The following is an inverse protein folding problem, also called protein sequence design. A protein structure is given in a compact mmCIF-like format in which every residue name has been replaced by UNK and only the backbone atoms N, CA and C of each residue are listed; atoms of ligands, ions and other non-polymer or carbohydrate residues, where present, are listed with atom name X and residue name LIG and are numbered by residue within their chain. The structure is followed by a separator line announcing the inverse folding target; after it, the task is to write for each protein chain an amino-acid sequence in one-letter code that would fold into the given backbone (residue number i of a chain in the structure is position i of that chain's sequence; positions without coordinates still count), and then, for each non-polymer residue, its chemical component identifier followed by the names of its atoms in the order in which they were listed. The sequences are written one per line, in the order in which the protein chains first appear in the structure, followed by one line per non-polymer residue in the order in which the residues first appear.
data_IF_779834487475
#
_entry.id   IF_779834487475
#
_cell.length_a   1.000
_cell.length_b   1.000
_cell.length_c   1.000
_cell.angle_alpha   90.00
_cell.angle_beta   90.00
_cell.angle_gamma   90.00
#
_symmetry.space_group_name_H-M   'P 1'
#
loop_
_entity.id
_entity.type
_entity.pdbx_description
1 polymer ?
#
# COMPACT_ATOMS: atom_id res chain seq x y z
N UNK A 1 -1.62 7.02 1.12
CA UNK A 1 -0.66 5.91 1.50
C UNK A 1 0.73 6.37 1.58
N UNK A 2 1.75 5.73 2.39
CA UNK A 2 2.75 6.13 2.50
C UNK A 2 3.76 4.80 2.89
N UNK A 3 4.69 5.30 2.39
CA UNK A 3 5.62 4.14 2.54
C UNK A 3 6.88 4.42 4.08
N UNK A 4 6.66 3.71 4.84
CA UNK A 4 7.23 3.43 6.27
C UNK A 4 7.74 2.10 6.59
N UNK A 5 8.77 1.96 7.24
CA UNK A 5 9.76 0.86 7.49
C UNK A 5 10.37 -0.16 6.39
N UNK A 6 11.70 -0.32 6.64
CA UNK A 6 12.29 -0.68 5.42
C UNK A 6 13.07 -2.18 6.13
N UNK A 7 13.49 -2.78 5.60
CA UNK A 7 14.33 -3.85 6.01
C UNK A 7 14.79 -5.18 5.16
N UNK A 8 15.89 -5.19 4.92
CA UNK A 8 16.29 -6.06 3.92
C UNK A 8 16.78 -8.00 4.41
N UNK A 9 16.88 -8.75 3.83
CA UNK A 9 17.65 -9.67 4.43
C UNK A 9 19.60 -9.16 3.69
N UNK A 10 20.55 -10.50 4.88
CA UNK A 10 21.74 -9.38 4.32
C UNK A 10 22.20 -9.37 3.39
N UNK A 11 21.79 -10.36 2.38
CA UNK A 11 22.31 -10.66 0.78
C UNK A 11 21.78 -9.55 0.47
N UNK A 12 21.08 -8.95 0.67
CA UNK A 12 20.53 -7.63 -0.14
C UNK A 12 19.64 -7.72 -1.31
N UNK A 13 18.87 -9.05 -1.26
CA UNK A 13 18.06 -9.85 -2.55
C UNK A 13 16.46 -10.21 -2.06
N UNK A 14 16.14 -9.38 -0.91
CA UNK A 14 14.51 -9.58 -0.61
C UNK A 14 14.47 -8.27 0.66
N UNK A 15 13.29 -7.07 0.57
CA UNK A 15 13.55 -6.15 0.95
C UNK A 15 11.75 -6.43 1.03
N UNK A 16 11.16 -5.96 2.71
CA UNK A 16 10.34 -6.14 2.84
C UNK A 16 9.93 -4.63 3.23
N UNK A 17 8.38 -3.85 2.71
CA UNK A 17 8.91 -2.49 3.02
C UNK A 17 6.90 -2.58 3.73
N UNK A 18 6.90 -1.45 4.48
CA UNK A 18 5.35 -1.58 4.99
C UNK A 18 4.54 -0.49 4.13
N UNK A 19 3.49 -0.34 3.31
CA UNK A 19 2.68 0.44 3.01
C UNK A 19 1.39 0.65 4.40
N UNK A 20 0.92 1.68 4.65
CA UNK A 20 0.67 2.40 5.58
C UNK A 20 -0.42 3.19 5.24
N UNK A 21 -1.68 3.33 5.86
CA UNK A 21 -3.15 3.66 5.28
C UNK A 21 -3.12 4.03 3.71
N UNK A 22 -3.25 2.80 3.57
CA UNK A 22 -3.81 3.14 2.14
C UNK A 22 -5.67 3.24 1.33
N UNK A 23 -5.37 4.75 0.97
CA UNK A 23 -6.84 5.22 1.30
C UNK A 23 -7.20 6.67 1.68
N UNK A 24 -6.01 6.62 2.49
CA UNK A 24 -5.81 8.18 3.18
C UNK A 24 -5.60 9.29 2.65
N UNK A 25 -6.45 10.23 2.28
CA UNK A 25 -6.47 11.03 1.16
C UNK A 25 -7.76 11.90 1.33
N UNK A 26 -8.44 12.33 2.51
CA UNK A 26 -9.33 12.99 2.56
C UNK A 26 -9.54 14.76 2.20
N UNK A 27 -8.32 14.97 2.24
CA UNK A 27 -8.60 16.47 1.24
C UNK A 27 -8.86 16.31 -0.23
N UNK A 28 -8.17 15.29 -0.77
CA UNK A 28 -8.71 15.08 -2.40
C UNK A 28 -9.67 14.79 -2.17
N UNK A 29 -10.42 13.54 -1.41
CA UNK A 29 -12.07 12.96 -1.53
C UNK A 29 -12.91 14.50 -1.07
N UNK A 30 -12.43 15.21 -0.48
CA UNK A 30 -13.32 16.27 0.23
C UNK A 30 -13.45 17.17 -0.97
N UNK A 31 -12.29 17.65 -1.65
CA UNK A 31 -12.19 18.36 -2.64
C UNK A 31 -12.87 17.93 -4.11
N UNK A 32 -13.15 16.60 -3.98
CA UNK A 32 -13.73 16.00 -5.39
C UNK A 32 -15.47 15.50 -5.20
N UNK A 33 -15.96 16.01 -4.05
CA UNK A 33 -17.47 15.42 -3.19
C UNK A 33 -17.89 14.04 -3.15
N UNK A 34 -16.17 13.53 -2.71
CA UNK A 34 -16.16 11.87 -2.30
C UNK A 34 -16.47 11.98 -0.80
N UNK A 35 -17.56 11.49 0.18
CA UNK A 35 -17.59 10.94 1.52
C UNK A 35 -16.85 9.24 1.53
N UNK A 36 -15.44 9.75 2.28
CA UNK A 36 -15.44 8.07 2.31
C UNK A 36 -15.78 7.91 4.25
N UNK A 37 -16.67 7.05 3.91
CA UNK A 37 -17.05 6.46 5.59
C UNK A 37 -16.92 4.77 5.79
N UNK A 38 -17.56 4.64 7.03
CA UNK A 38 -17.91 2.72 7.28
C UNK A 38 -18.67 2.08 6.16
N UNK A 39 -19.85 3.20 5.58
CA UNK A 39 -20.38 2.53 4.52
C UNK A 39 -19.73 2.80 3.00
N UNK A 40 -19.18 3.43 2.94
CA UNK A 40 -18.16 3.64 1.65
C UNK A 40 -16.27 3.15 1.66
N UNK A 41 -16.30 2.33 2.25
CA UNK A 41 -14.71 1.97 2.88
C UNK A 41 -13.69 2.29 2.05
N UNK A 42 -14.19 2.37 0.55
CA UNK A 42 -12.45 1.84 -0.64
C UNK A 42 -13.25 3.36 -1.39
N UNK A 43 -13.35 4.04 -1.15
CA UNK A 43 -13.95 5.31 -1.61
C UNK A 43 -12.70 5.88 -2.40
N UNK A 44 -11.80 5.69 -1.57
CA UNK A 44 -9.65 5.88 -2.61
C UNK A 44 -9.00 5.02 -2.66
N UNK A 45 -9.65 3.36 -2.43
CA UNK A 45 -8.40 2.67 -2.22
C UNK A 45 -9.13 1.39 -1.88
N UNK A 46 -9.09 0.67 -3.24
CA UNK A 46 -9.22 -1.01 -2.43
C UNK A 46 -7.96 -2.08 -2.24
N UNK A 47 -7.04 -1.38 -1.95
CA UNK A 47 -5.49 -2.26 -1.84
C UNK A 47 -5.59 -2.86 -0.29
N UNK A 48 -4.92 -4.33 -0.37
CA UNK A 48 -4.12 -5.12 -1.58
C UNK A 48 -4.97 -5.93 -2.78
N UNK A 49 -6.12 -6.23 -2.20
CA UNK A 49 -6.59 -7.65 -3.19
C UNK A 49 -7.63 -7.17 -4.21
N UNK A 50 -7.73 -5.80 -4.27
CA UNK A 50 -9.17 -4.85 -4.81
C UNK A 50 -10.27 -5.62 -5.32
N UNK A 51 -10.56 -6.00 -3.95
CA UNK A 51 -12.00 -6.81 -3.50
C UNK A 51 -13.08 -5.48 -3.73
N UNK A 52 -14.21 -5.62 -5.05
CA UNK A 52 -15.01 -4.67 -5.36
C UNK A 52 -15.54 -3.55 -4.18
N UNK A 53 -15.88 -4.33 -3.09
CA UNK A 53 -16.42 -3.81 -1.56
C UNK A 53 -15.27 -3.60 -0.33
N UNK A 54 -13.58 -4.17 -1.23
CA UNK A 54 -13.01 -4.55 0.15
C UNK A 54 -12.40 -3.16 0.79
N UNK A 55 -12.23 -2.98 2.31
CA UNK A 55 -11.74 -2.33 3.22
C UNK A 55 -9.97 -2.08 2.96
N UNK A 56 -9.48 -0.99 2.48
CA UNK A 56 -8.24 -0.82 2.45
C UNK A 56 -7.44 -1.46 3.42
N UNK A 57 -6.19 -2.15 3.55
CA UNK A 57 -5.53 -2.57 5.09
C UNK A 57 -4.21 -2.49 4.52
N UNK A 58 -3.84 -1.64 5.58
CA UNK A 58 -1.88 -1.74 5.77
C UNK A 58 -1.35 -2.95 5.20
N UNK A 59 -0.31 -3.29 4.71
CA UNK A 59 0.25 -4.46 4.14
C UNK A 59 2.29 -4.39 4.30
N UNK A 60 2.54 -5.51 4.71
CA UNK A 60 3.98 -5.61 4.51
C UNK A 60 3.78 -6.65 3.37
N UNK A 61 4.35 -5.28 2.31
CA UNK A 61 5.17 -6.08 0.91
C UNK A 61 6.54 -7.01 1.08
N UNK A 62 6.86 -7.91 -0.13
CA UNK A 62 8.06 -8.19 0.05
C UNK A 62 8.65 -7.95 -1.63
N UNK A 63 9.67 -7.66 -1.86
CA UNK A 63 10.28 -6.95 -2.59
C UNK A 63 11.13 -7.56 -3.32
N UNK A 64 11.42 -8.57 -4.42
CA UNK A 64 13.02 -9.01 -4.99
C UNK A 64 12.84 -8.79 -6.16
N UNK A 65 14.00 -8.94 -7.39
CA UNK A 65 14.39 -9.15 -8.41
C UNK A 65 13.96 -10.22 -9.22
N UNK A 66 13.26 -9.96 -10.36
CA UNK A 66 13.05 -11.37 -11.22
C UNK A 66 14.18 -12.28 -11.34
N UNK A 67 15.54 -11.61 -11.76
CA UNK A 67 16.72 -12.01 -11.84
C UNK A 67 17.42 -12.58 -9.99
N UNK A 68 16.95 -12.74 -9.71
CA UNK A 68 17.54 -12.74 -7.92
C UNK A 68 18.53 -12.07 -7.69
N UNK A 69 19.16 -10.54 -8.24
CA UNK A 69 20.10 -9.78 -8.01
C UNK A 69 19.52 -9.03 -6.59
N UNK A 70 20.65 -8.26 -6.43
CA UNK A 70 20.41 -7.37 -5.15
C UNK A 70 19.78 -6.32 -5.73
N UNK A 71 19.16 -5.90 -4.24
CA UNK A 71 17.85 -4.73 -5.06
C UNK A 71 18.69 -3.50 -5.25
N UNK A 72 18.16 -3.01 -6.76
CA UNK A 72 18.74 -1.41 -6.65
C UNK A 72 20.05 -0.92 -7.44
N UNK A 73 20.11 -2.67 -7.69
CA UNK A 73 21.72 -2.37 -8.99
C UNK A 73 20.96 -2.89 -10.37
#
# INVERSE_FOLDING_TARGET
CEITGVIMTPDMKTMWVNIQHPGEMLDVLQRRGINKSPQNPNAASNWPDHYPNGRPRSATVLISKEDGGVIGT
#
